data_IF_471136238439
#
_entry.id   IF_471136238439
#
_cell.length_a   1.000
_cell.length_b   1.000
_cell.length_c   1.000
_cell.angle_alpha   90.00
_cell.angle_beta   90.00
_cell.angle_gamma   90.00
#
_symmetry.space_group_name_H-M   'P 1'
#
loop_
_entity.id
_entity.type
_entity.pdbx_description
1 polymer ?
#
# COMPACT_ATOMS: atom_id res chain seq x y z
N UNK A 1 -15.09 -13.37 11.81
CA UNK A 1 -13.68 -12.16 11.38
C UNK A 1 -13.87 -11.38 12.55
N UNK A 2 -12.53 -11.88 13.39
CA UNK A 2 -11.56 -11.00 14.83
C UNK A 2 -11.27 -10.23 14.48
N UNK A 3 -12.26 -8.71 14.35
CA UNK A 3 -11.80 -7.37 13.85
C UNK A 3 -10.54 -6.50 14.86
N UNK A 4 -11.12 -7.21 16.24
CA UNK A 4 -10.05 -6.70 17.66
C UNK A 4 -9.25 -7.76 18.45
N UNK A 5 -9.30 -8.91 17.96
CA UNK A 5 -8.11 -9.62 17.99
C UNK A 5 -6.86 -9.04 18.12
N UNK A 6 -6.04 -8.91 19.40
CA UNK A 6 -4.61 -8.80 19.44
C UNK A 6 -3.70 -9.48 18.32
N UNK A 7 -2.84 -8.67 17.50
CA UNK A 7 -2.19 -9.29 16.53
C UNK A 7 -0.94 -9.73 17.32
N UNK A 8 -0.85 -11.04 16.83
CA UNK A 8 0.52 -12.13 17.65
C UNK A 8 1.57 -11.96 16.67
N UNK A 9 1.42 -11.31 15.22
CA UNK A 9 2.02 -11.04 14.36
C UNK A 9 1.88 -10.10 13.58
N UNK A 10 3.59 -9.60 12.84
CA UNK A 10 3.91 -8.84 12.33
C UNK A 10 2.79 -8.42 11.00
N UNK A 11 2.97 -10.14 10.46
CA UNK A 11 1.52 -9.83 9.36
C UNK A 11 0.27 -9.69 9.91
N UNK A 12 -0.22 -10.23 11.00
CA UNK A 12 -1.36 -9.76 11.61
C UNK A 12 -1.90 -8.43 11.84
N UNK A 13 -0.72 -7.53 12.11
CA UNK A 13 -0.58 -5.90 12.03
C UNK A 13 -1.03 -5.09 10.77
N UNK A 14 -0.29 -5.75 9.76
CA UNK A 14 -0.46 -5.36 8.43
C UNK A 14 -1.74 -6.03 8.00
N UNK A 15 -2.36 -6.97 8.03
CA UNK A 15 -3.58 -7.72 7.36
C UNK A 15 -4.42 -6.66 6.65
N UNK A 16 -4.49 -4.93 7.06
CA UNK A 16 -5.38 -4.38 6.51
C UNK A 16 -5.09 -3.73 5.38
N UNK A 17 -3.52 -3.94 5.46
CA UNK A 17 -2.91 -3.05 4.21
C UNK A 17 -2.92 -3.98 2.90
N UNK A 18 -2.96 -5.86 3.10
CA UNK A 18 -2.39 -6.66 2.18
C UNK A 18 -3.99 -6.39 1.78
N UNK A 19 -5.00 -6.34 2.36
CA UNK A 19 -6.74 -6.30 1.91
C UNK A 19 -6.82 -5.40 0.82
N UNK A 20 -5.90 -3.86 1.36
CA UNK A 20 -6.33 -2.66 0.39
C UNK A 20 -5.31 -3.60 -0.52
N UNK A 21 -4.45 -4.12 -0.71
CA UNK A 21 -3.50 -4.50 -1.80
C UNK A 21 -4.20 -5.63 -2.75
N UNK A 22 -4.81 -6.57 -2.36
CA UNK A 22 -5.56 -7.35 -3.10
C UNK A 22 -6.30 -7.08 -3.54
N UNK A 23 -7.40 -6.04 -3.02
CA UNK A 23 -8.65 -5.06 -3.93
C UNK A 23 -7.78 -4.39 -5.09
N UNK A 24 -6.66 -4.04 -5.05
CA UNK A 24 -6.33 -3.02 -6.28
C UNK A 24 -5.84 -3.48 -7.00
N UNK A 25 -5.70 -4.98 -6.80
CA UNK A 25 -5.13 -5.71 -7.47
C UNK A 25 -3.11 -5.95 -8.02
N UNK A 26 -2.65 -5.14 -6.81
CA UNK A 26 -1.03 -5.27 -6.70
C UNK A 26 -0.46 -6.54 -6.17
N UNK A 27 -1.18 -7.15 -5.62
CA UNK A 27 -0.44 -8.68 -4.80
C UNK A 27 -1.54 -9.82 -5.64
N UNK A 28 -2.43 -9.72 -6.11
CA UNK A 28 -3.36 -10.69 -6.44
C UNK A 28 -3.23 -11.63 -6.84
N UNK A 29 -1.84 -11.97 -7.25
CA UNK A 29 -1.23 -13.43 -7.76
C UNK A 29 -0.73 -14.24 -6.54
N UNK A 30 -0.74 -13.03 -5.14
CA UNK A 30 -0.15 -14.09 -4.12
C UNK A 30 -1.98 -14.53 -2.83
N UNK A 31 -3.00 -14.17 -3.84
CA UNK A 31 -4.53 -14.41 -3.19
C UNK A 31 -4.76 -15.76 -3.64
N UNK A 32 -5.68 -16.41 -2.65
CA UNK A 32 -5.35 -16.66 -1.34
C UNK A 32 -4.27 -16.84 -1.03
N UNK A 33 -3.73 -16.58 0.24
CA UNK A 33 -2.35 -17.79 1.07
C UNK A 33 -2.28 -19.03 0.79
N UNK A 34 -0.94 -19.00 0.00
CA UNK A 34 -0.98 -20.56 0.42
C UNK A 34 -1.22 -21.25 -1.20
N UNK A 35 -2.39 -21.13 -1.90
CA UNK A 35 -2.79 -21.59 -2.81
C UNK A 35 -3.47 -20.58 -3.94
N UNK A 36 -1.65 -19.78 -4.26
CA UNK A 36 -2.05 -18.84 -5.51
C UNK A 36 -2.84 -19.11 -6.67
N UNK A 37 -3.90 -18.82 -7.36
CA UNK A 37 -4.78 -18.64 -8.03
C UNK A 37 -4.50 -17.74 -9.57
N UNK A 38 -2.92 -18.10 -10.45
CA UNK A 38 -2.59 -17.48 -10.80
C UNK A 38 -4.05 -17.19 -12.50
N UNK A 39 -4.30 -17.51 -12.80
CA UNK A 39 -5.38 -17.38 -13.75
C UNK A 39 -6.30 -16.13 -13.88
N UNK A 40 -7.19 -16.53 -12.70
CA UNK A 40 -7.99 -15.87 -11.92
C UNK A 40 -7.78 -14.61 -11.73
N UNK A 41 -6.96 -14.30 -11.05
CA UNK A 41 -6.04 -13.26 -10.64
C UNK A 41 -5.41 -12.56 -11.75
N UNK A 42 -5.25 -13.12 -13.15
CA UNK A 42 -4.81 -12.14 -14.26
C UNK A 42 -6.14 -11.75 -15.00
N UNK A 43 -7.19 -12.59 -14.64
CA UNK A 43 -8.82 -12.03 -15.59
C UNK A 43 -8.93 -10.96 -14.93
N UNK A 44 -8.55 -10.65 -13.12
CA UNK A 44 -9.30 -9.89 -12.16
C UNK A 44 -8.36 -8.26 -12.93
N UNK A 45 -6.92 -9.05 -12.66
CA UNK A 45 -6.30 -7.65 -13.04
C UNK A 45 -7.06 -6.91 -14.62
N UNK A 46 -7.07 -7.63 -15.82
CA UNK A 46 -6.84 -7.19 -16.80
C UNK A 46 -8.59 -6.16 -16.87
N UNK A 47 -9.76 -6.94 -16.44
CA UNK A 47 -10.84 -6.08 -15.82
C UNK A 47 -10.40 -4.65 -15.26
N UNK A 48 -9.62 -4.86 -14.14
CA UNK A 48 -9.40 -3.38 -13.63
C UNK A 48 -8.60 -2.97 -14.67
N UNK A 49 -7.62 -3.10 -15.24
CA UNK A 49 -7.05 -2.64 -16.41
C UNK A 49 -7.99 -1.84 -17.48
N UNK A 50 -8.74 -2.57 -17.82
CA UNK A 50 -9.59 -2.16 -18.66
C UNK A 50 -10.72 -0.79 -18.52
N UNK A 51 -10.99 -1.07 -17.12
CA UNK A 51 -11.89 0.03 -16.73
C UNK A 51 -10.98 1.45 -16.21
N UNK A 52 -9.49 0.94 -15.63
CA UNK A 52 -8.80 2.34 -15.48
C UNK A 52 -8.19 3.03 -16.94
N UNK A 53 -7.89 2.32 -18.16
CA UNK A 53 -7.71 2.80 -19.13
C UNK A 53 -8.60 3.53 -19.43
N UNK A 54 -10.28 3.11 -19.56
CA UNK A 54 -11.13 3.98 -20.59
C UNK A 54 -11.58 4.98 -19.37
N UNK A 55 -11.28 5.20 -18.04
CA UNK A 55 -11.78 5.97 -17.11
C UNK A 55 -10.56 7.33 -17.74
N UNK A 56 -8.96 6.82 -17.23
CA UNK A 56 -7.96 7.41 -17.59
C UNK A 56 -8.21 8.27 -18.86
N UNK A 57 -8.87 7.49 -19.82
CA UNK A 57 -8.50 8.35 -21.32
C UNK A 57 -10.16 9.41 -21.17
N UNK A 58 -11.07 8.83 -20.80
CA UNK A 58 -12.34 9.82 -20.22
C UNK A 58 -11.57 10.95 -19.86
N UNK A 59 -10.74 11.02 -18.22
CA UNK A 59 -10.48 12.09 -17.84
C UNK A 59 -9.55 13.11 -18.62
N UNK A 60 -8.69 12.54 -19.27
CA UNK A 60 -8.34 13.25 -20.34
C UNK A 60 -8.64 13.77 -21.21
N UNK A 61 -9.59 13.31 -22.07
CA UNK A 61 -10.76 14.15 -23.07
C UNK A 61 -11.38 15.19 -22.21
N UNK A 62 -12.11 15.41 -20.93
CA UNK A 62 -13.11 15.87 -20.26
C UNK A 62 -11.90 17.56 -20.23
N UNK A 63 -10.62 16.97 -19.52
CA UNK A 63 -9.93 18.18 -18.95
C UNK A 63 -9.22 18.84 -20.46
N UNK A 64 -9.28 18.29 -21.44
CA UNK A 64 -8.71 18.81 -22.84
C UNK A 64 -9.82 19.72 -23.17
N UNK A 65 -11.12 19.61 -22.51
CA UNK A 65 -12.24 20.60 -23.10
C UNK A 65 -11.93 21.57 -22.53
N UNK A 66 -11.33 22.05 -21.42
CA UNK A 66 -11.65 22.99 -19.90
C UNK A 66 -10.05 23.87 -19.91
N UNK A 67 -9.02 23.13 -20.43
CA UNK A 67 -7.86 23.69 -20.33
C UNK A 67 -7.72 24.67 -21.49
N UNK A 68 -6.97 25.38 -21.02
CA UNK A 68 -6.47 26.66 -22.06
C UNK A 68 -5.53 27.28 -22.56
N UNK A 69 -4.23 26.64 -21.52
CA UNK A 69 -2.70 26.72 -21.88
C UNK A 69 -2.38 25.42 -22.16
N UNK A 70 -1.37 25.22 -22.88
CA UNK A 70 -0.37 24.03 -23.87
C UNK A 70 -0.01 23.53 -22.53
N UNK A 71 0.65 24.15 -21.63
CA UNK A 71 1.31 23.52 -20.35
C UNK A 71 0.52 22.50 -19.82
N UNK A 72 -0.72 23.27 -19.27
CA UNK A 72 -1.55 22.16 -18.22
C UNK A 72 -1.79 20.89 -19.23
N UNK A 73 -1.85 21.08 -20.08
CA UNK A 73 -2.16 19.84 -21.44
C UNK A 73 -1.16 18.70 -20.94
N UNK A 74 -0.02 19.23 -21.36
CA UNK A 74 1.41 18.26 -21.04
C UNK A 74 1.18 17.04 -19.85
N UNK A 75 1.07 18.29 -18.85
CA UNK A 75 0.99 17.81 -17.54
C UNK A 75 -0.35 16.88 -17.39
N UNK A 76 -1.47 16.60 -17.81
CA UNK A 76 -2.41 16.14 -17.85
C UNK A 76 -2.39 14.96 -18.63
N UNK A 77 -1.46 15.13 -19.46
CA UNK A 77 -1.43 13.43 -20.51
C UNK A 77 0.05 13.03 -19.64
N UNK A 78 1.07 13.22 -19.22
CA UNK A 78 2.37 12.73 -18.77
C UNK A 78 1.88 12.45 -17.31
N UNK A 79 1.12 13.05 -16.66
CA UNK A 79 1.16 12.87 -15.05
C UNK A 79 0.24 11.44 -15.17
N UNK A 80 -0.84 11.35 -15.53
CA UNK A 80 -1.50 9.82 -15.53
C UNK A 80 -1.09 8.85 -16.53
N UNK A 81 -0.56 9.02 -16.70
CA UNK A 81 0.47 7.98 -17.81
C UNK A 81 1.81 7.28 -17.42
N UNK A 82 2.46 8.46 -16.24
CA UNK A 82 3.45 7.83 -15.00
C UNK A 82 2.27 6.81 -13.52
N UNK A 83 1.42 7.74 -13.22
CA UNK A 83 0.79 7.44 -12.20
C UNK A 83 0.23 5.46 -13.02
N UNK A 84 0.08 5.04 -14.38
CA UNK A 84 -0.76 4.43 -14.66
C UNK A 84 0.66 2.87 -15.48
N UNK A 85 1.95 3.59 -15.36
CA UNK A 85 3.38 2.63 -15.25
C UNK A 85 3.78 1.93 -14.14
N UNK A 86 2.89 2.28 -13.22
CA UNK A 86 3.70 2.65 -11.60
C UNK A 86 3.10 1.09 -11.03
N UNK A 87 1.79 0.91 -11.31
CA UNK A 87 0.69 -0.44 -10.54
C UNK A 87 1.35 -1.87 -11.47
N UNK A 88 1.57 -1.41 -12.84
CA UNK A 88 2.24 -2.37 -13.76
C UNK A 88 3.98 -2.69 -13.74
N UNK A 89 4.54 -1.94 -13.22
CA UNK A 89 5.59 -1.80 -12.82
C UNK A 89 5.88 -2.58 -10.98
N UNK A 90 4.82 -2.33 -10.39
CA UNK A 90 5.08 -2.53 -9.29
C UNK A 90 4.24 -3.87 -9.38
N UNK A 91 3.26 -4.73 -9.93
CA UNK A 91 2.88 -6.08 -10.44
C UNK A 91 4.28 -6.92 -10.84
N UNK A 92 4.87 -6.21 -11.78
CA UNK A 92 6.17 -7.18 -12.45
C UNK A 92 7.07 -7.18 -11.51
N UNK A 93 7.58 -6.42 -10.41
CA UNK A 93 8.56 -6.39 -9.22
C UNK A 93 7.75 -7.09 -8.28
N UNK A 94 6.52 -7.43 -8.14
CA UNK A 94 5.90 -7.84 -7.29
C UNK A 94 5.92 -9.88 -7.28
N UNK A 95 5.58 -9.75 -8.73
CA UNK A 95 6.09 -11.44 -9.31
C UNK A 95 7.47 -11.56 -9.24
N UNK A 96 7.81 -10.82 -9.60
CA UNK A 96 9.65 -11.10 -9.53
C UNK A 96 9.98 -11.23 -8.55
N UNK A 97 9.75 -10.81 -7.15
CA UNK A 97 10.68 -10.90 -5.95
C UNK A 97 9.44 -12.10 -5.42
N UNK A 98 8.06 -12.43 -5.58
CA UNK A 98 7.46 -13.03 -4.95
C UNK A 98 8.17 -14.36 -4.23
N UNK A 99 8.65 -15.19 -4.90
CA UNK A 99 9.74 -16.22 -4.50
C UNK A 99 10.81 -16.09 -3.33
N UNK A 100 11.43 -14.77 -3.57
CA UNK A 100 12.25 -14.22 -2.53
C UNK A 100 11.68 -13.42 -1.24
N UNK A 101 10.36 -12.89 -1.69
CA UNK A 101 9.67 -12.06 -0.60
C UNK A 101 9.00 -13.47 0.26
N UNK A 102 8.58 -14.84 0.12
CA UNK A 102 8.34 -15.68 0.85
C UNK A 102 9.08 -16.50 1.69
N UNK A 103 10.57 -16.34 0.72
CA UNK A 103 11.78 -16.35 1.80
C UNK A 103 12.15 -15.44 2.79
N UNK A 104 11.79 -14.68 2.56
CA UNK A 104 12.02 -13.22 3.69
C UNK A 104 11.11 -13.61 4.67
N UNK A 105 9.65 -13.42 4.12
CA UNK A 105 8.47 -13.50 4.99
C UNK A 105 8.68 -14.82 6.17
N UNK A 106 9.48 -15.76 5.65
CA UNK A 106 9.55 -17.25 6.52
C UNK A 106 10.74 -16.85 7.34
N UNK A 107 11.45 -16.09 7.34
CA UNK A 107 12.89 -15.48 7.87
C UNK A 107 12.29 -14.77 9.10
N UNK A 108 11.79 -13.80 8.37
CA UNK A 108 11.40 -12.81 10.28
C UNK A 108 10.26 -13.35 10.44
N UNK A 109 9.33 -14.44 10.29
CA UNK A 109 8.72 -15.27 11.04
C UNK A 109 9.39 -15.99 11.67
N UNK A 110 10.51 -16.57 11.52
CA UNK A 110 11.45 -17.52 12.72
C UNK A 110 12.01 -16.80 13.52
N UNK A 111 12.14 -15.03 13.16
CA UNK A 111 13.19 -14.14 14.05
C UNK A 111 12.20 -13.70 14.98
N UNK A 112 11.09 -14.03 14.44
CA UNK A 112 9.60 -12.68 15.58
C UNK A 112 9.51 -14.12 16.75
N UNK A 113 9.54 -15.54 16.14
CA UNK A 113 9.25 -16.53 16.85
C UNK A 113 10.34 -16.33 18.08
N UNK A 114 11.56 -16.41 17.59
CA UNK A 114 13.03 -16.78 18.90
C UNK A 114 12.72 -15.41 19.53
N UNK A 115 12.72 -13.77 18.75
CA UNK A 115 12.60 -12.80 19.45
C UNK A 115 11.16 -12.97 21.10
N UNK A 116 10.39 -13.39 20.56
CA UNK A 116 8.80 -13.74 21.96
C UNK A 116 9.59 -15.51 22.37
N UNK A 117 10.23 -16.37 22.73
CA UNK A 117 10.87 -17.14 22.98
C UNK A 117 11.91 -16.20 23.64
N UNK A 118 12.97 -15.04 23.73
CA UNK A 118 13.43 -14.70 24.44
C UNK A 118 12.84 -13.38 25.36
N UNK A 119 11.51 -13.35 25.15
CA UNK A 119 10.57 -12.14 26.18
C UNK A 119 10.80 -10.80 25.43
N UNK A 120 11.23 -10.60 24.45
CA UNK A 120 11.70 -9.65 23.27
C UNK A 120 9.89 -8.89 22.76
N UNK A 121 9.19 -8.65 23.44
CA UNK A 121 7.41 -8.68 22.68
C UNK A 121 7.83 -7.38 21.97
N UNK A 122 7.83 -7.54 20.67
CA UNK A 122 7.50 -6.16 19.82
C UNK A 122 6.09 -5.73 19.85
N UNK A 123 6.02 -4.21 20.36
CA UNK A 123 4.40 -3.96 20.34
C UNK A 123 4.21 -4.03 19.12
N UNK A 124 3.52 -5.01 18.61
CA UNK A 124 2.64 -5.41 17.28
C UNK A 124 1.14 -4.71 17.43
N UNK A 125 0.34 -4.35 18.53
CA UNK A 125 -0.59 -3.02 18.95
C UNK A 125 -0.23 -2.14 18.16
N UNK A 126 0.84 -1.06 18.59
CA UNK A 126 1.05 0.12 18.26
C UNK A 126 1.08 0.02 16.75
N UNK A 127 1.48 -0.75 16.17
CA UNK A 127 1.62 -1.22 14.52
C UNK A 127 0.43 -1.40 14.05
N UNK A 128 -0.49 -1.79 14.74
CA UNK A 128 -1.95 -2.39 14.20
C UNK A 128 -2.92 -0.85 14.48
N UNK A 129 -2.66 -0.38 15.69
CA UNK A 129 -3.32 0.70 16.02
C UNK A 129 -2.92 2.06 14.84
N UNK A 130 -1.74 2.02 14.16
CA UNK A 130 -1.51 3.05 13.14
C UNK A 130 -2.01 2.81 12.61
N UNK A 131 -1.96 0.73 11.74
CA UNK A 131 -2.15 1.21 10.54
C UNK A 131 -4.17 1.40 10.52
N UNK A 132 -5.06 1.32 11.25
CA UNK A 132 -6.04 1.12 11.38
C UNK A 132 -6.60 2.74 11.41
N UNK A 133 -6.11 3.47 12.08
CA UNK A 133 -6.15 5.18 12.16
C UNK A 133 -5.72 5.76 10.78
N UNK A 134 -4.55 5.39 9.91
CA UNK A 134 -3.91 5.89 8.79
C UNK A 134 -4.89 5.03 7.43
N UNK A 135 -4.96 3.83 7.83
CA UNK A 135 -6.47 3.90 6.64
C UNK A 135 -7.93 4.50 6.83
N UNK A 136 -8.50 4.75 7.73
CA UNK A 136 -9.48 5.13 8.35
C UNK A 136 -9.69 6.85 7.72
N UNK A 137 -7.78 7.85 7.99
CA UNK A 137 -8.23 8.68 7.68
C UNK A 137 -7.79 8.90 5.97
N UNK A 138 -7.46 7.83 5.75
CA UNK A 138 -7.49 7.61 3.71
C UNK A 138 -8.87 7.56 3.86
N UNK A 139 -9.30 6.83 4.04
CA UNK A 139 -11.04 6.19 3.91
C UNK A 139 -11.77 7.87 3.95
N UNK A 140 -11.68 8.86 5.09
CA UNK A 140 -12.85 9.60 5.17
C UNK A 140 -12.13 10.63 4.22
N UNK A 141 -10.68 10.94 4.20
CA UNK A 141 -9.82 12.35 3.31
C UNK A 141 -10.60 11.98 1.75
N UNK A 142 -10.55 10.52 1.43
CA UNK A 142 -10.97 10.27 0.25
C UNK A 142 -12.66 10.51 0.02
N UNK A 143 -13.73 10.23 0.97
CA UNK A 143 -14.84 10.28 0.77
C UNK A 143 -14.96 11.51 0.64
N UNK A 144 -14.23 12.76 1.42
CA UNK A 144 -14.53 14.31 1.16
C UNK A 144 -13.71 14.70 -0.43
N UNK A 145 -12.58 14.24 -0.32
CA UNK A 145 -12.32 14.30 -2.04
C UNK A 145 -13.24 14.46 -3.31
N UNK A 146 -13.89 12.78 -3.21
CA UNK A 146 -14.89 12.53 -4.28
C UNK A 146 -16.37 12.99 -3.95
N UNK A 147 -16.42 13.79 -2.93
CA UNK A 147 -17.56 15.02 -2.90
C UNK A 147 -17.19 15.52 -3.81
N UNK A 148 -16.21 16.39 -3.44
CA UNK A 148 -16.17 17.87 -4.00
C UNK A 148 -15.77 17.81 -5.47
N UNK A 149 -14.77 16.70 -5.96
CA UNK A 149 -14.71 16.46 -7.03
C UNK A 149 -16.10 16.29 -7.81
N UNK A 150 -16.99 15.45 -7.19
CA UNK A 150 -17.67 15.35 -8.09
C UNK A 150 -19.19 16.27 -8.27
N UNK A 151 -19.45 17.00 -6.85
CA UNK A 151 -19.99 18.65 -7.23
C UNK A 151 -19.42 19.46 -8.45
N UNK A 152 -18.16 19.84 -8.64
CA UNK A 152 -17.48 20.73 -9.25
C UNK A 152 -17.72 19.84 -10.97
N UNK A 153 -17.64 18.68 -10.89
CA UNK A 153 -18.23 17.81 -12.44
C UNK A 153 -19.28 17.92 -12.62
N UNK A 154 -20.29 17.51 -11.95
CA UNK A 154 -22.03 17.56 -12.24
C UNK A 154 -22.38 18.36 -13.12
N UNK A 155 -21.66 19.76 -13.35
CA UNK A 155 -22.66 20.57 -13.93
C UNK A 155 -21.96 20.33 -15.87
N UNK A 156 -21.07 19.87 -15.99
CA UNK A 156 -20.23 20.09 -17.19
C UNK A 156 -20.57 18.40 -17.61
N UNK A 157 -20.06 17.13 -16.77
CA UNK A 157 -20.45 16.15 -17.31
C UNK A 157 -21.60 15.18 -17.06
N UNK A 158 -22.44 15.53 -16.29
CA UNK A 158 -23.41 15.29 -16.09
C UNK A 158 -23.26 14.12 -14.48
N UNK A 159 -23.96 13.67 -13.62
CA UNK A 159 -24.18 12.70 -12.51
C UNK A 159 -23.45 11.19 -12.88
N UNK A 160 -23.76 10.72 -14.14
CA UNK A 160 -23.09 9.46 -13.48
C UNK A 160 -21.62 9.50 -14.06
N UNK A 161 -21.63 10.18 -15.26
CA UNK A 161 -19.86 10.37 -15.65
C UNK A 161 -18.86 10.83 -14.82
N UNK A 162 -19.59 11.81 -13.94
CA UNK A 162 -18.57 12.45 -13.00
C UNK A 162 -18.32 11.57 -11.73
N UNK A 163 -19.32 10.41 -11.40
CA UNK A 163 -18.93 9.37 -10.39
C UNK A 163 -18.10 8.62 -11.01
N UNK A 164 -18.67 8.17 -12.38
CA UNK A 164 -17.18 6.93 -12.94
C UNK A 164 -15.69 8.10 -12.66
N UNK A 165 -15.93 9.19 -13.60
CA UNK A 165 -14.50 9.87 -13.58
C UNK A 165 -14.09 9.82 -11.95
N UNK A 166 -14.55 10.48 -10.91
CA UNK A 166 -14.50 9.91 -9.64
C UNK A 166 -13.57 8.89 -9.33
N UNK A 167 -14.36 7.86 -9.94
CA UNK A 167 -14.36 6.28 -9.33
C UNK A 167 -13.25 5.93 -9.78
N UNK A 168 -12.64 6.12 -10.75
CA UNK A 168 -11.57 5.65 -11.99
C UNK A 168 -10.72 6.36 -10.93
N UNK A 169 -10.09 7.83 -10.80
CA UNK A 169 -9.27 8.57 -10.45
C UNK A 169 -8.92 8.43 -8.91
N UNK A 170 -9.69 7.60 -8.37
CA UNK A 170 -9.25 7.10 -6.95
C UNK A 170 -8.19 5.85 -7.33
N UNK A 171 -8.04 5.07 -7.88
CA UNK A 171 -7.07 3.72 -8.34
C UNK A 171 -5.88 3.77 -7.78
N UNK A 172 -5.30 5.18 -8.73
CA UNK A 172 -4.32 5.51 -8.62
C UNK A 172 -3.62 6.16 -7.38
N UNK A 173 -4.51 6.73 -6.99
CA UNK A 173 -4.21 7.59 -5.72
C UNK A 173 -4.32 6.53 -4.44
N UNK A 174 -5.31 5.56 -4.37
CA UNK A 174 -4.74 4.28 -3.67
C UNK A 174 -3.60 3.99 -3.76
N UNK A 175 -2.88 3.48 -4.95
CA UNK A 175 -2.12 2.63 -4.85
C UNK A 175 -0.73 3.67 -4.46
N UNK A 176 -0.27 5.02 -4.74
CA UNK A 176 0.42 5.76 -4.59
C UNK A 176 0.66 5.74 -2.98
N UNK A 177 -0.50 5.60 -2.26
CA UNK A 177 -1.07 5.90 -1.05
C UNK A 177 -0.59 4.23 -0.11
N UNK A 178 -0.66 3.32 -0.87
CA UNK A 178 -0.22 2.22 -0.34
C UNK A 178 1.54 2.40 -0.29
N UNK A 179 1.93 2.53 -1.27
CA UNK A 179 3.02 2.08 -1.77
C UNK A 179 4.21 2.80 -0.29
N UNK A 180 3.39 4.38 -0.31
CA UNK A 180 3.47 5.60 0.43
C UNK A 180 4.26 4.74 1.96
N UNK A 181 2.25 4.03 2.39
CA UNK A 181 2.94 3.94 3.23
C UNK A 181 3.64 2.45 3.65
N UNK A 182 3.44 1.51 3.16
CA UNK A 182 4.69 0.29 2.98
C UNK A 182 5.97 0.88 3.25
N UNK A 183 6.14 1.62 2.72
CA UNK A 183 7.67 2.20 2.92
C UNK A 183 7.83 3.20 3.84
N UNK A 184 6.80 3.92 4.57
CA UNK A 184 6.55 4.41 6.15
C UNK A 184 7.19 3.35 7.20
N UNK A 185 6.03 2.09 7.32
CA UNK A 185 6.15 1.19 7.53
C UNK A 185 7.75 0.34 7.64
N UNK A 186 8.42 0.46 6.84
CA UNK A 186 9.62 -0.46 6.33
C UNK A 186 10.59 0.46 6.81
N UNK A 187 10.52 1.69 6.76
CA UNK A 187 11.28 2.83 7.60
C UNK A 187 11.61 2.38 8.87
N UNK A 188 9.86 2.96 9.29
CA UNK A 188 10.12 2.90 11.32
C UNK A 188 10.37 1.78 11.47
N UNK A 189 10.14 0.47 10.86
CA UNK A 189 10.39 -0.80 11.65
C UNK A 189 12.55 -0.59 11.07
N UNK A 190 12.86 -0.33 10.16
CA UNK A 190 14.36 -0.52 10.16
C UNK A 190 15.28 0.60 11.35
N UNK A 191 14.15 1.62 11.56
CA UNK A 191 14.74 2.99 12.95
C UNK A 191 14.42 1.68 14.46
N UNK A 192 13.52 1.27 14.75
CA UNK A 192 13.19 0.39 15.33
C UNK A 192 14.16 -0.90 16.21
N UNK A 193 14.60 -1.46 14.80
CA UNK A 193 15.39 -2.40 14.88
C UNK A 193 17.26 -1.94 14.83
N UNK A 194 17.53 -1.06 14.15
CA UNK A 194 18.93 -0.61 14.17
C UNK A 194 19.12 -0.28 15.21
N UNK A 195 18.14 0.92 15.94
CA UNK A 195 18.44 1.33 16.84
C UNK A 195 18.43 0.72 18.78
N UNK A 196 17.53 -0.44 18.31
CA UNK A 196 17.95 -1.59 19.06
C UNK A 196 19.23 -3.02 19.31
N UNK A 197 19.34 -3.07 18.48
CA UNK A 197 20.42 -3.49 18.11
C UNK A 197 22.19 -2.65 17.95
N UNK A 198 22.30 -1.25 17.70
CA UNK A 198 23.19 -0.51 18.46
C UNK A 198 23.27 -0.18 20.09
N UNK A 199 22.10 0.01 20.54
CA UNK A 199 21.79 -0.24 22.15
C UNK A 199 22.58 -1.88 22.31
N UNK A 200 22.45 -2.83 22.30
CA UNK A 200 22.25 -4.00 22.70
C UNK A 200 24.33 -4.16 22.63
N UNK A 201 24.46 -3.64 21.63
CA UNK A 201 25.94 -3.80 21.50
C UNK A 201 26.60 -2.98 22.13
N UNK A 202 25.91 -1.70 22.13
CA UNK A 202 26.73 -0.83 23.23
C UNK A 202 26.94 -1.10 25.12
N UNK A 203 25.79 -1.69 25.50
CA UNK A 203 25.61 -2.17 26.44
C UNK A 203 25.83 -3.30 26.99
N UNK A 204 26.30 -4.12 25.81
CA UNK A 204 27.35 -5.36 26.11
C UNK A 204 28.78 -4.80 26.08
N UNK A 205 29.17 -4.13 25.77
CA UNK A 205 30.50 -3.52 25.64
C UNK A 205 30.73 -3.06 26.93
N UNK A 206 29.81 -2.73 27.20
CA UNK A 206 29.94 -2.04 29.07
C UNK A 206 29.91 -2.74 29.56
N UNK A 207 29.55 -3.71 29.66
CA UNK A 207 29.40 -4.94 30.66
C UNK A 207 30.80 -5.96 30.97
N UNK A 208 31.18 -5.71 29.37
CA UNK A 208 32.41 -7.16 29.29
C UNK A 208 33.59 -5.88 29.59
N UNK A 209 33.71 -4.78 29.32
CA UNK A 209 34.69 -3.77 30.23
C UNK A 209 34.35 -4.00 31.93
N UNK A 210 33.37 -3.95 32.20
CA UNK A 210 33.11 -3.55 34.01
C UNK A 210 33.78 -5.09 34.68
N UNK A 211 33.67 -5.96 33.51
CA UNK A 211 33.54 -7.48 33.61
C UNK A 211 35.23 -7.93 34.15
N UNK A 212 36.19 -7.23 33.04
CA UNK A 212 37.41 -7.58 33.07
C UNK A 212 38.61 -6.35 33.98
N UNK A 213 38.17 -5.97 35.47
CA UNK A 213 38.30 -5.24 36.19
C UNK A 213 37.81 -6.16 37.41
#
# INVERSE_FOLDING_TARGET
MKLFTRPNSFYEALTSVHYFNYVLGLRVFEYPRGHPRPLLSLIYLLIIYVIFYRGAFGIAHYYKTIIVFKLDCIIYVIIPNLYFLSPILKMILGWYYSKNIAVCHKKIFKIDKTLRQLGLAVNYDEIYFMTIGFNTFWITFYILLSIMSSLYMIPRAGLLHSIYIVFVSIIPLSIGYINNYEFFIFSRLYETHGFRATKKYSFNENNIRMASK
#
